data_IF_043261969030
#
_entry.id   IF_043261969030
#
_cell.length_a   1.000
_cell.length_b   1.000
_cell.length_c   1.000
_cell.angle_alpha   90.00
_cell.angle_beta   90.00
_cell.angle_gamma   90.00
#
_symmetry.space_group_name_H-M   'P 1'
#
loop_
_entity.id
_entity.type
_entity.pdbx_description
1 polymer ?
#
# COMPACT_ATOMS: atom_id res chain seq x y z
N UNK A 1 -14.73 -1.56 -1.46
CA UNK A 1 -13.80 -1.54 -0.64
C UNK A 1 -14.37 -2.58 0.27
N UNK A 2 -13.05 -3.41 0.54
CA UNK A 2 -12.92 -3.87 1.78
C UNK A 2 -12.39 -3.36 3.04
N UNK A 3 -12.90 -3.28 4.35
CA UNK A 3 -12.07 -2.89 5.04
C UNK A 3 -12.12 -4.05 6.51
N UNK A 4 -10.27 -3.98 6.56
CA UNK A 4 -9.60 -4.61 7.58
C UNK A 4 -8.65 -3.75 8.57
N UNK A 5 -8.78 -4.35 9.61
CA UNK A 5 -8.10 -3.68 10.58
C UNK A 5 -6.84 -4.56 11.03
N UNK A 6 -5.69 -4.20 11.34
CA UNK A 6 -4.31 -4.64 11.41
C UNK A 6 -3.36 -4.00 12.54
N UNK A 7 -2.65 -5.16 13.04
CA UNK A 7 -1.72 -4.50 13.99
C UNK A 7 -0.37 -4.26 13.60
N UNK A 8 0.64 -3.77 14.15
CA UNK A 8 1.89 -3.98 13.53
C UNK A 8 2.51 -5.21 13.28
N UNK A 9 3.18 -5.21 12.39
CA UNK A 9 3.76 -7.02 12.02
C UNK A 9 3.07 -7.71 11.16
N UNK A 10 1.16 -7.27 11.33
CA UNK A 10 0.31 -7.80 10.16
C UNK A 10 0.04 -7.82 8.72
N UNK A 11 -0.13 -8.46 8.34
CA UNK A 11 0.00 -8.76 6.35
C UNK A 11 -1.19 -8.82 5.98
N UNK A 12 -1.73 -8.51 4.59
CA UNK A 12 -2.80 -7.94 4.05
C UNK A 12 -2.15 -8.72 2.98
N UNK A 13 -2.63 -10.04 2.28
CA UNK A 13 -2.64 -10.43 0.88
C UNK A 13 -3.31 -9.89 -0.08
N UNK A 14 -3.11 -10.12 -1.41
CA UNK A 14 -4.09 -9.49 -2.61
C UNK A 14 -3.36 -10.21 -3.39
N UNK A 15 -4.35 -11.82 -3.95
CA UNK A 15 -4.36 -12.60 -4.79
C UNK A 15 -3.14 -12.70 -4.04
N UNK A 16 -1.92 -13.72 -5.31
CA UNK A 16 -0.83 -14.62 -4.93
C UNK A 16 0.06 -13.86 -4.53
N UNK A 17 0.51 -12.99 -5.13
CA UNK A 17 1.60 -11.63 -5.59
C UNK A 17 2.14 -10.51 -4.80
N UNK A 18 1.06 -10.19 -4.23
CA UNK A 18 1.46 -8.49 -3.32
C UNK A 18 0.61 -9.05 -1.76
N UNK A 19 1.76 -8.32 -0.93
CA UNK A 19 1.75 -7.95 0.38
C UNK A 19 1.33 -6.87 0.86
N UNK A 20 1.18 -6.39 1.95
CA UNK A 20 0.65 -5.04 2.57
C UNK A 20 0.58 -5.61 3.80
N UNK A 21 2.16 -5.02 4.44
CA UNK A 21 2.51 -5.13 6.16
C UNK A 21 2.36 -3.78 6.32
N UNK A 22 1.97 -3.83 7.96
CA UNK A 22 1.53 -2.78 9.08
C UNK A 22 2.90 -2.80 9.93
N UNK A 23 4.27 -1.82 9.22
CA UNK A 23 5.14 -1.69 9.56
C UNK A 23 5.77 -0.89 11.08
N UNK A 24 4.70 -0.17 11.32
CA UNK A 24 4.64 1.04 12.66
C UNK A 24 3.51 1.70 12.63
N UNK A 25 3.12 2.45 13.37
CA UNK A 25 1.90 3.05 13.46
C UNK A 25 2.48 4.25 14.10
N UNK A 26 2.77 5.76 14.33
CA UNK A 26 3.41 6.70 14.64
C UNK A 26 3.07 8.22 14.80
N UNK A 27 1.98 8.78 15.71
CA UNK A 27 1.69 9.91 15.30
C UNK A 27 0.37 10.20 14.26
N UNK A 28 -0.31 9.02 14.08
CA UNK A 28 -1.63 8.93 13.49
C UNK A 28 -0.86 8.77 11.78
N UNK A 29 0.37 8.45 11.64
CA UNK A 29 0.92 7.75 10.51
C UNK A 29 0.95 6.44 10.56
N UNK A 30 0.97 5.65 9.29
CA UNK A 30 0.80 4.37 9.05
C UNK A 30 2.13 4.21 8.21
N UNK A 31 3.33 3.62 8.62
CA UNK A 31 4.10 3.08 8.11
C UNK A 31 3.55 1.93 7.34
N UNK A 32 3.49 1.42 5.74
CA UNK A 32 3.00 0.56 5.12
C UNK A 32 4.75 0.07 4.20
N UNK A 33 4.52 -1.37 4.17
CA UNK A 33 5.51 -2.26 3.90
C UNK A 33 4.28 -2.92 2.32
N UNK A 34 5.07 -2.47 1.21
CA UNK A 34 4.05 -3.12 0.02
C UNK A 34 5.39 -3.90 -1.21
N UNK A 35 4.94 -5.41 -1.10
CA UNK A 35 5.74 -6.07 -1.77
C UNK A 35 4.62 -6.46 -2.94
N UNK A 36 4.91 -5.79 -4.70
CA UNK A 36 4.28 -6.66 -5.50
C UNK A 36 5.51 -6.84 -6.50
N UNK A 37 5.49 -7.60 -7.64
CA UNK A 37 5.76 -7.81 -8.85
C UNK A 37 5.76 -6.42 -9.61
N UNK A 38 7.17 -6.24 -10.41
CA UNK A 38 7.66 -5.77 -11.08
C UNK A 38 6.99 -4.48 -12.20
N UNK A 39 5.89 -5.96 -12.46
CA UNK A 39 5.11 -5.16 -13.24
C UNK A 39 3.61 -4.54 -12.82
N UNK A 40 3.72 -5.11 -11.74
CA UNK A 40 2.69 -3.60 -10.97
C UNK A 40 3.22 -2.52 -10.03
N UNK A 41 3.10 -1.40 -10.71
CA UNK A 41 3.55 -0.28 -10.30
C UNK A 41 2.90 0.29 -8.97
N UNK A 42 3.65 0.21 -7.61
CA UNK A 42 3.12 0.82 -6.66
C UNK A 42 3.46 2.06 -6.38
N UNK A 43 2.22 3.53 -6.37
CA UNK A 43 2.60 4.87 -6.46
C UNK A 43 2.19 5.48 -5.38
N UNK A 44 2.02 6.65 -4.73
CA UNK A 44 1.26 7.46 -4.14
C UNK A 44 0.40 7.80 -4.77
N UNK A 45 -0.81 8.11 -4.31
CA UNK A 45 -2.13 8.33 -5.04
C UNK A 45 -1.82 9.89 -5.38
N UNK A 46 -1.29 10.97 -4.82
CA UNK A 46 -1.05 12.11 -5.08
C UNK A 46 0.01 12.35 -6.19
N UNK A 47 0.52 11.50 -6.45
CA UNK A 47 1.80 11.56 -7.83
C UNK A 47 0.67 10.52 -8.86
N UNK A 48 0.61 9.67 -8.46
CA UNK A 48 -0.38 8.85 -9.40
C UNK A 48 -1.40 9.97 -10.46
N UNK A 49 -2.06 10.68 -10.08
CA UNK A 49 -2.97 11.77 -10.02
C UNK A 49 -2.64 12.79 -10.89
N UNK A 50 -1.44 13.06 -10.68
CA UNK A 50 -0.47 14.11 -11.43
C UNK A 50 -0.18 13.72 -12.64
N UNK A 51 0.15 12.93 -13.16
CA UNK A 51 0.99 11.80 -13.92
C UNK A 51 -0.33 11.10 -14.70
N UNK A 52 -1.47 11.17 -14.13
CA UNK A 52 -2.94 11.02 -14.79
C UNK A 52 -3.60 12.07 -15.64
N UNK A 53 -3.81 13.16 -14.87
CA UNK A 53 -4.15 14.46 -15.19
C UNK A 53 -3.28 15.41 -16.21
N UNK A 54 -1.88 14.61 -16.72
CA UNK A 54 -1.09 14.82 -17.95
C UNK A 54 -0.81 14.90 -18.99
N UNK A 55 -2.31 14.29 -19.85
CA UNK A 55 -3.01 13.98 -20.74
C UNK A 55 -3.82 14.89 -21.60
#
# INVERSE_FOLDING_TARGET
MLILTRKIGEVIRIGDNIEVTILDVRGGQVRVGIRAPKDVPVHREEIYRKIEGAG
#
